data_IF_968523458450
#
_entry.id   IF_968523458450
#
_cell.length_a   1.000
_cell.length_b   1.000
_cell.length_c   1.000
_cell.angle_alpha   90.00
_cell.angle_beta   90.00
_cell.angle_gamma   90.00
#
_symmetry.space_group_name_H-M   'P 1'
#
loop_
_entity.id
_entity.type
_entity.pdbx_description
1 polymer ?
#
# COMPACT_ATOMS: atom_id res chain seq x y z
N UNK A 1 -0.26 23.57 -22.90
CA UNK A 1 -0.08 23.80 -21.50
C UNK A 1 0.26 22.50 -20.85
N UNK A 2 1.23 22.40 -20.00
CA UNK A 2 1.54 21.40 -19.07
C UNK A 2 0.80 20.94 -18.31
N UNK A 3 0.23 20.30 -17.31
CA UNK A 3 -0.41 20.65 -16.70
C UNK A 3 0.19 20.01 -15.82
N UNK A 4 0.51 20.89 -14.70
CA UNK A 4 1.40 20.71 -13.61
C UNK A 4 0.25 19.90 -12.73
N UNK A 5 1.84 19.09 -12.07
CA UNK A 5 1.02 18.18 -10.93
C UNK A 5 2.28 17.57 -10.04
N UNK A 6 1.73 17.67 -9.10
CA UNK A 6 2.28 17.36 -7.61
C UNK A 6 2.11 16.24 -7.14
N UNK A 7 3.44 15.28 -6.54
CA UNK A 7 3.75 14.24 -6.52
C UNK A 7 2.98 13.89 -4.46
N UNK A 8 2.22 12.90 -4.29
CA UNK A 8 1.12 12.28 -2.93
C UNK A 8 2.01 11.76 -2.68
N UNK A 9 3.00 11.89 -0.95
CA UNK A 9 3.58 11.21 -0.53
C UNK A 9 2.70 10.09 0.24
N UNK A 10 1.31 9.95 0.12
CA UNK A 10 0.26 8.69 0.94
C UNK A 10 -0.33 8.04 -0.47
N UNK A 11 -0.84 8.70 -1.21
CA UNK A 11 -0.41 7.55 -2.44
C UNK A 11 0.04 7.25 -3.70
N UNK A 12 1.52 7.34 -3.10
CA UNK A 12 2.60 7.97 -3.94
C UNK A 12 2.32 8.02 -5.65
N UNK A 13 1.32 8.76 -6.01
CA UNK A 13 0.79 8.89 -7.34
C UNK A 13 1.21 10.59 -7.59
N UNK A 14 1.56 11.19 -8.73
CA UNK A 14 1.26 12.11 -9.08
C UNK A 14 -0.45 12.49 -9.59
N UNK A 15 -0.18 13.72 -9.26
CA UNK A 15 -1.85 14.41 -8.85
C UNK A 15 -1.87 15.83 -9.61
N UNK A 16 -2.46 16.44 -10.41
CA UNK A 16 -3.05 17.51 -10.96
C UNK A 16 -2.83 18.62 -9.36
N UNK A 17 -1.92 19.65 -9.52
CA UNK A 17 -1.67 20.50 -8.74
C UNK A 17 -3.03 21.37 -8.44
N UNK A 18 -3.84 21.31 -9.50
CA UNK A 18 -5.15 22.36 -9.33
C UNK A 18 -5.69 21.53 -8.17
N UNK A 19 -5.90 19.90 -8.64
CA UNK A 19 -6.89 19.32 -8.01
C UNK A 19 -6.04 18.50 -5.90
N UNK A 20 -4.67 18.42 -6.12
CA UNK A 20 -4.00 18.47 -5.14
C UNK A 20 -4.46 18.86 -3.69
N UNK A 21 -4.87 20.10 -3.41
CA UNK A 21 -5.38 20.24 -1.97
C UNK A 21 -6.62 19.30 -1.76
N UNK A 22 -7.85 19.06 -2.37
CA UNK A 22 -8.56 18.30 -2.60
C UNK A 22 -8.74 17.10 -2.26
N UNK A 23 -7.68 16.57 -3.13
CA UNK A 23 -6.95 15.07 -3.16
C UNK A 23 -6.60 14.55 -1.62
N UNK A 24 -5.43 15.70 -0.93
CA UNK A 24 -5.07 15.53 0.09
C UNK A 24 -5.94 15.17 1.43
N UNK A 25 -6.76 15.76 1.61
CA UNK A 25 -8.17 15.63 2.18
C UNK A 25 -8.65 14.10 2.29
N UNK A 26 -8.57 13.87 1.46
CA UNK A 26 -9.44 12.69 0.69
C UNK A 26 -8.40 11.49 0.72
N UNK A 27 -7.56 11.54 0.26
CA UNK A 27 -6.36 10.58 0.16
C UNK A 27 -5.69 10.48 1.76
N UNK A 28 -5.81 11.21 2.70
CA UNK A 28 -4.94 10.85 4.32
C UNK A 28 -6.89 9.82 4.37
N UNK A 29 -7.99 10.35 4.64
CA UNK A 29 -8.96 9.78 5.10
C UNK A 29 -8.69 8.14 4.57
N UNK A 30 -8.85 8.48 3.22
CA UNK A 30 -9.31 7.10 3.21
C UNK A 30 -8.35 5.99 1.91
N UNK A 31 -6.82 6.48 2.46
CA UNK A 31 -5.01 5.47 2.10
C UNK A 31 -4.43 5.84 3.31
N UNK A 32 -4.23 4.90 3.56
CA UNK A 32 -3.41 4.39 4.53
C UNK A 32 -1.84 3.49 3.74
N UNK A 33 -1.10 3.87 4.55
CA UNK A 33 0.55 3.20 3.76
C UNK A 33 0.34 1.71 4.61
N UNK A 34 0.40 0.63 4.21
CA UNK A 34 0.36 -0.71 5.18
C UNK A 34 1.87 -0.35 5.77
N UNK A 35 1.43 -0.67 6.98
CA UNK A 35 3.11 -0.83 8.02
C UNK A 35 3.84 -1.76 7.88
N UNK A 36 3.72 -3.25 6.53
CA UNK A 36 4.58 -3.92 6.80
C UNK A 36 5.08 -3.85 5.13
N UNK A 37 4.61 -3.77 4.22
CA UNK A 37 5.09 -3.36 2.76
C UNK A 37 5.40 -1.52 2.27
N UNK A 38 4.88 -0.80 3.35
CA UNK A 38 4.92 0.44 2.90
C UNK A 38 4.07 0.59 1.47
N UNK A 39 3.17 -0.17 0.93
CA UNK A 39 2.70 0.36 -0.26
C UNK A 39 1.20 1.14 0.45
N UNK A 40 0.45 1.79 -0.96
CA UNK A 40 -0.40 2.77 -0.65
C UNK A 40 -1.83 1.53 -0.90
N UNK A 41 -2.39 1.65 0.75
CA UNK A 41 -3.60 0.88 0.47
C UNK A 41 -4.87 1.46 0.71
N UNK A 42 -6.64 1.13 0.48
CA UNK A 42 -7.34 1.91 0.67
C UNK A 42 -7.90 1.14 2.28
N UNK A 43 -8.41 1.81 2.79
CA UNK A 43 -8.45 1.90 4.42
C UNK A 43 -9.56 0.44 4.14
N UNK A 44 -10.90 0.83 3.38
CA UNK A 44 -11.56 -0.07 2.83
C UNK A 44 -10.92 -1.83 2.83
N UNK A 45 -9.85 -1.60 2.17
CA UNK A 45 -8.97 -2.90 1.36
C UNK A 45 -8.35 -2.93 2.26
N UNK A 46 -7.76 -2.59 3.04
CA UNK A 46 -6.50 -2.93 3.87
C UNK A 46 -6.51 -4.62 4.85
N UNK A 47 -8.07 -4.57 5.33
CA UNK A 47 -7.89 -6.25 5.82
C UNK A 47 -7.84 -7.21 4.65
N UNK A 48 -8.42 -7.11 3.62
CA UNK A 48 -8.40 -7.73 2.42
C UNK A 48 -6.64 -7.88 1.71
N UNK A 49 -5.95 -6.94 1.74
CA UNK A 49 -5.02 -6.64 1.76
C UNK A 49 -4.06 -7.11 2.48
N UNK A 50 -3.78 -7.19 3.86
CA UNK A 50 -3.54 -7.75 5.17
C UNK A 50 -3.43 -9.45 4.31
N UNK A 51 -4.81 -9.85 4.17
CA UNK A 51 -5.29 -11.44 4.35
C UNK A 51 -4.62 -11.54 2.86
N UNK A 52 -4.59 -11.06 1.80
CA UNK A 52 -3.92 -11.41 0.24
C UNK A 52 -2.47 -11.57 0.18
N UNK A 53 -1.84 -10.80 0.71
CA UNK A 53 -0.13 -10.23 0.52
C UNK A 53 0.75 -10.35 2.04
N UNK A 54 0.19 -10.22 2.97
CA UNK A 54 0.34 -10.39 4.75
C UNK A 54 -0.15 -11.53 5.18
N UNK A 55 -0.55 -13.02 5.01
CA UNK A 55 -1.15 -13.76 5.66
C UNK A 55 0.10 -14.71 5.35
N UNK A 56 0.32 -15.20 6.85
CA UNK A 56 1.02 -15.80 7.43
C UNK A 56 1.23 -17.05 6.86
N UNK A 57 1.37 -18.15 5.96
CA UNK A 57 1.77 -19.35 5.99
C UNK A 57 2.74 -20.10 6.44
N UNK A 58 3.08 -21.25 7.07
CA UNK A 58 3.73 -21.93 8.14
C UNK A 58 4.43 -22.44 6.72
N UNK A 59 6.06 -22.55 7.04
CA UNK A 59 6.75 -23.22 5.91
C UNK A 59 6.91 -24.57 6.30
N UNK A 60 6.28 -25.87 5.48
CA UNK A 60 6.19 -27.00 5.62
C UNK A 60 7.72 -27.14 5.88
N UNK A 61 8.86 -26.43 5.37
CA UNK A 61 10.27 -27.13 5.32
C UNK A 61 10.66 -26.83 6.65
N UNK A 62 10.60 -25.40 7.09
CA UNK A 62 11.24 -24.60 8.09
C UNK A 62 10.22 -24.41 9.26
N UNK A 63 9.08 -24.39 9.29
CA UNK A 63 8.32 -24.00 10.88
C UNK A 63 8.32 -22.74 10.60
N UNK A 64 9.02 -21.62 9.70
CA UNK A 64 8.90 -20.36 10.15
C UNK A 64 7.38 -19.68 9.43
N UNK A 65 6.76 -18.76 10.20
CA UNK A 65 5.81 -17.79 9.56
C UNK A 65 5.93 -16.61 8.90
N UNK A 66 6.20 -17.08 7.27
CA UNK A 66 6.36 -16.07 6.33
C UNK A 66 5.22 -16.05 5.68
N UNK A 67 4.98 -14.25 5.75
CA UNK A 67 4.05 -13.47 5.10
C UNK A 67 4.50 -13.82 3.01
N UNK A 68 2.83 -14.17 2.58
CA UNK A 68 3.36 -14.23 1.43
C UNK A 68 4.03 -13.81 0.43
N UNK A 69 4.24 -12.20 0.45
CA UNK A 69 5.11 -11.48 -0.53
C UNK A 69 6.33 -11.61 -0.02
N UNK A 70 7.17 -12.53 1.31
CA UNK A 70 8.08 -12.23 1.72
C UNK A 70 8.54 -14.21 1.20
N UNK A 71 7.37 -14.90 0.63
CA UNK A 71 7.57 -16.36 0.50
C UNK A 71 8.63 -15.97 -0.80
N UNK A 72 8.42 -15.36 -1.67
CA UNK A 72 10.05 -15.09 -3.11
C UNK A 72 11.29 -15.23 -2.76
N UNK A 73 11.17 -14.28 -1.34
CA UNK A 73 12.48 -13.89 -0.86
C UNK A 73 12.93 -15.00 0.20
N UNK A 74 12.02 -16.08 0.57
CA UNK A 74 12.35 -16.93 1.25
C UNK A 74 12.49 -18.66 0.87
N UNK A 75 13.75 -18.43 -0.80
CA UNK A 75 14.43 -19.18 -1.44
C UNK A 75 15.88 -19.53 -0.65
#
# INVERSE_FOLDING_TARGET
MEEEVKYCKNCKRDISAKNYVIHTVHCERKIQLCDRCSEPVPRSELEKHEEEFHSKYACSECGISVEKWQVEKHK
#
